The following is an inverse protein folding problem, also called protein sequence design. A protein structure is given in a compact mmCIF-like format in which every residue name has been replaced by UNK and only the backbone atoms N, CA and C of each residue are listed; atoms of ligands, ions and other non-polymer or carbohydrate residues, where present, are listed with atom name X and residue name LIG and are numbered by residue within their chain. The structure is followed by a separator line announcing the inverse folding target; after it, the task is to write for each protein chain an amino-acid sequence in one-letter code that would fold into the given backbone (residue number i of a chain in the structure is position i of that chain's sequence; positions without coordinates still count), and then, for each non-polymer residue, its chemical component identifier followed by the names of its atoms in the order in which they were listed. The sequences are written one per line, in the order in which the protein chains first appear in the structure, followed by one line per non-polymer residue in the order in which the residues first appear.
data_IF_577186623250
#
_entry.id   IF_577186623250
#
_cell.length_a   1.000
_cell.length_b   1.000
_cell.length_c   1.000
_cell.angle_alpha   90.00
_cell.angle_beta   90.00
_cell.angle_gamma   90.00
#
_symmetry.space_group_name_H-M   'P 1'
#
loop_
_entity.id
_entity.type
_entity.pdbx_description
1 polymer ?
#
# COMPACT_ATOMS: atom_id res chain seq x y z
N UNK A 1 -3.31 12.15 0.05
CA UNK A 1 -2.75 12.37 -1.02
C UNK A 1 -3.04 12.37 -2.30
N UNK A 2 -3.53 11.02 -2.44
CA UNK A 2 -4.56 10.93 -4.16
C UNK A 2 -5.41 11.76 -4.65
N UNK A 3 -6.15 12.58 -3.37
CA UNK A 3 -7.47 13.73 -3.99
C UNK A 3 -6.82 14.38 -4.28
N UNK A 4 -5.59 15.32 -3.23
CA UNK A 4 -5.02 16.39 -4.00
C UNK A 4 -4.58 15.57 -5.52
N UNK A 5 -3.75 14.91 -5.81
CA UNK A 5 -2.95 14.92 -7.13
C UNK A 5 -4.00 14.93 -8.15
N UNK A 6 -5.65 14.48 -7.57
CA UNK A 6 -6.42 14.41 -8.37
C UNK A 6 -6.41 15.97 -8.91
N UNK A 7 -7.01 16.56 -7.41
CA UNK A 7 -6.96 17.86 -8.06
C UNK A 7 -6.71 18.77 -8.92
N UNK A 8 -4.83 18.42 -8.41
CA UNK A 8 -4.21 19.56 -9.19
C UNK A 8 -3.02 18.68 -10.53
N UNK A 9 -4.32 17.52 -11.08
CA UNK A 9 -3.61 17.28 -12.51
C UNK A 9 -2.38 16.54 -12.26
N UNK A 10 -1.99 16.04 -11.22
CA UNK A 10 -0.53 15.33 -11.08
C UNK A 10 -0.81 13.32 -10.83
N UNK A 11 -0.39 13.41 -12.46
CA UNK A 11 -0.21 11.73 -12.67
C UNK A 11 0.69 11.02 -11.33
N UNK A 12 0.08 10.32 -10.79
CA UNK A 12 0.78 8.91 -9.69
C UNK A 12 1.10 7.96 -10.58
N UNK A 13 2.38 6.96 -9.72
CA UNK A 13 2.77 5.95 -10.29
C UNK A 13 2.57 4.93 -8.94
N UNK A 14 2.14 4.53 -8.64
CA UNK A 14 2.39 2.98 -7.47
C UNK A 14 2.98 2.28 -7.87
N UNK A 15 3.89 2.24 -6.82
CA UNK A 15 5.32 1.02 -6.31
C UNK A 15 4.81 0.21 -5.47
N UNK A 16 5.50 -1.10 -5.56
CA UNK A 16 5.28 -2.14 -3.78
C UNK A 16 3.53 -2.17 -3.60
N UNK A 17 2.85 -2.46 -5.11
CA UNK A 17 1.24 -2.67 -5.33
C UNK A 17 1.71 -4.68 -4.89
N UNK A 18 2.57 -5.26 -4.92
CA UNK A 18 2.80 -6.58 -4.24
C UNK A 18 2.91 -6.68 -3.03
N UNK A 19 2.95 -5.49 -2.16
CA UNK A 19 3.07 -5.28 -0.68
C UNK A 19 4.32 -6.42 -0.18
N UNK A 20 5.76 -6.51 -1.02
CA UNK A 20 6.56 -6.94 -0.45
C UNK A 20 6.55 -8.44 -1.05
N UNK A 21 5.78 -9.15 -2.16
CA UNK A 21 5.41 -10.16 -2.77
C UNK A 21 4.44 -10.71 -2.19
N UNK A 22 3.43 -10.15 -0.93
CA UNK A 22 2.45 -10.70 -0.47
C UNK A 22 1.21 -11.31 -1.64
N UNK A 23 1.14 -10.46 -2.14
CA UNK A 23 0.31 -10.57 -3.19
C UNK A 23 0.49 -11.59 -4.77
N UNK A 24 1.37 -11.92 -4.64
CA UNK A 24 1.88 -12.61 -5.23
C UNK A 24 1.89 -14.17 -5.06
N UNK A 25 1.06 -14.40 -3.71
CA UNK A 25 0.74 -15.80 -3.47
C UNK A 25 2.16 -17.02 -2.96
N UNK A 26 3.06 -16.48 -3.37
CA UNK A 26 4.21 -17.44 -3.32
C UNK A 26 5.28 -17.53 -1.87
N UNK A 27 5.66 -18.64 -1.61
CA UNK A 27 5.89 -18.76 -0.62
C UNK A 27 6.98 -17.55 0.09
N UNK A 28 7.02 -16.55 1.14
CA UNK A 28 8.22 -15.73 2.19
C UNK A 28 9.23 -16.29 2.47
N UNK A 29 10.36 -15.99 2.10
CA UNK A 29 11.48 -16.53 2.29
C UNK A 29 12.58 -15.26 3.04
N UNK A 30 12.60 -14.87 4.29
CA UNK A 30 13.06 -13.88 4.23
C UNK A 30 14.25 -14.47 4.79
N UNK A 31 15.38 -13.73 3.44
CA UNK A 31 16.63 -14.03 4.10
C UNK A 31 17.70 -13.27 5.05
N UNK A 32 19.11 -13.23 5.25
CA UNK A 32 19.73 -12.39 6.29
C UNK A 32 19.56 -11.20 5.59
N UNK A 33 19.64 -11.07 4.46
CA UNK A 33 20.03 -9.37 4.13
C UNK A 33 18.49 -9.39 3.66
N UNK A 34 17.70 -9.66 3.62
CA UNK A 34 16.43 -9.32 3.10
C UNK A 34 15.84 -8.01 4.36
N UNK A 35 15.80 -6.37 3.69
CA UNK A 35 15.44 -5.64 4.23
C UNK A 35 13.48 -5.77 4.60
N UNK A 36 12.81 -6.79 4.27
CA UNK A 36 11.61 -6.80 5.35
C UNK A 36 11.81 -7.22 6.46
N UNK A 37 12.92 -7.96 6.90
CA UNK A 37 13.10 -8.53 8.05
C UNK A 37 12.99 -7.43 8.94
N UNK A 38 13.38 -6.15 8.90
CA UNK A 38 12.89 -4.58 9.29
C UNK A 38 11.39 -4.28 9.70
N UNK A 39 10.67 -5.12 8.90
CA UNK A 39 9.45 -4.73 9.64
C UNK A 39 8.61 -5.55 10.71
N UNK A 40 7.53 -5.08 11.56
CA UNK A 40 7.31 -5.14 12.70
C UNK A 40 6.91 -7.29 12.70
N UNK A 41 7.10 -7.97 13.54
CA UNK A 41 7.03 -9.29 13.81
C UNK A 41 5.52 -9.68 13.45
N UNK A 42 4.94 -10.54 12.90
CA UNK A 42 3.48 -11.18 12.45
C UNK A 42 3.39 -10.35 11.22
N UNK A 43 3.82 -9.48 10.29
CA UNK A 43 3.57 -8.57 9.16
C UNK A 43 3.35 -9.27 8.24
N UNK A 44 3.43 -10.51 7.95
CA UNK A 44 3.61 -11.68 6.49
C UNK A 44 2.21 -12.10 7.53
N UNK A 45 2.03 -12.90 8.64
CA UNK A 45 0.93 -14.02 8.84
C UNK A 45 -0.04 -12.65 8.46
N UNK A 46 -0.50 -11.40 9.51
CA UNK A 46 -1.26 -10.66 9.59
C UNK A 46 -1.49 -9.58 7.96
N UNK A 47 -0.75 -9.60 6.87
CA UNK A 47 -1.03 -9.28 5.66
C UNK A 47 -1.45 -10.18 4.84
N UNK A 48 -1.13 -12.02 5.02
CA UNK A 48 -2.05 -13.32 4.60
C UNK A 48 -3.48 -13.10 4.64
N UNK A 49 -3.88 -12.76 6.32
CA UNK A 49 -5.29 -12.53 6.88
C UNK A 49 -6.30 -11.81 5.96
N UNK A 50 -5.85 -10.40 6.03
CA UNK A 50 -6.06 -9.54 4.97
C UNK A 50 -6.37 -10.04 3.58
N UNK A 51 -5.54 -10.68 3.11
CA UNK A 51 -5.50 -10.70 1.34
C UNK A 51 -6.52 -11.84 1.47
N UNK A 52 -6.23 -13.10 2.77
CA UNK A 52 -7.77 -13.92 2.40
C UNK A 52 -8.90 -13.39 2.42
N UNK A 53 -8.95 -12.22 3.32
CA UNK A 53 -10.68 -11.89 3.31
C UNK A 53 -11.03 -11.20 1.95
N UNK A 54 -9.57 -10.68 1.13
CA UNK A 54 -9.92 -10.06 0.02
C UNK A 54 -10.38 -10.93 -1.34
N UNK A 55 -10.19 -12.52 -0.96
CA UNK A 55 -10.16 -13.31 -2.05
C UNK A 55 -10.98 -13.42 -2.92
N UNK A 56 -11.91 -13.52 -2.01
CA UNK A 56 -13.59 -13.92 -2.82
C UNK A 56 -13.93 -12.97 -3.92
N UNK A 57 -12.98 -11.69 -3.63
CA UNK A 57 -13.76 -10.41 -4.42
C UNK A 57 -12.51 -10.25 -5.89
N UNK A 58 -11.66 -10.95 -5.24
CA UNK A 58 -10.84 -11.32 -6.73
C UNK A 58 -11.41 -12.32 -7.43
N UNK A 59 -11.75 -13.67 -6.71
CA UNK A 59 -12.11 -14.52 -7.24
C UNK A 59 -13.91 -14.02 -8.00
N UNK A 60 -14.19 -13.31 -7.42
CA UNK A 60 -15.57 -13.01 -8.65
C UNK A 60 -15.36 -11.97 -9.97
N UNK A 61 -14.02 -11.51 -9.77
CA UNK A 61 -13.43 -10.70 -10.97
C UNK A 61 -12.79 -11.73 -11.92
N UNK A 62 -12.81 -13.02 -11.60
CA UNK A 62 -11.43 -13.61 -12.67
C UNK A 62 -9.80 -13.29 -12.26
N UNK A 63 -9.68 -12.47 -11.40
CA UNK A 63 -8.80 -12.00 -11.28
C UNK A 63 -7.77 -12.93 -10.13
N UNK A 64 -6.23 -12.93 -10.42
CA UNK A 64 -5.29 -13.45 -9.17
C UNK A 64 -5.50 -12.14 -8.27
N UNK A 65 -4.38 -12.10 -6.53
CA UNK A 65 -4.39 -11.33 -6.03
C UNK A 65 -3.77 -10.52 -6.38
N UNK A 66 -2.75 -10.53 -7.37
CA UNK A 66 -1.94 -9.30 -7.32
C UNK A 66 -2.79 -8.81 -8.45
N UNK A 67 -3.58 -9.23 -8.98
CA UNK A 67 -4.04 -8.30 -10.39
C UNK A 67 -4.98 -7.33 -9.89
N UNK A 68 -6.10 -8.25 -8.67
CA UNK A 68 -7.07 -7.76 -7.85
C UNK A 68 -6.41 -6.31 -7.49
N UNK A 69 -4.85 -6.20 -6.87
CA UNK A 69 -4.12 -5.08 -5.97
C UNK A 69 -3.64 -3.91 -7.25
N UNK A 70 -3.61 -4.80 -8.32
CA UNK A 70 -3.25 -3.89 -9.09
C UNK A 70 -4.46 -2.95 -10.09
N UNK A 71 -5.97 -3.90 -10.61
CA UNK A 71 -6.88 -2.86 -10.56
C UNK A 71 -7.47 -2.36 -9.33
N UNK A 72 -7.52 -2.24 -7.88
CA UNK A 72 -7.62 -1.45 -6.95
C UNK A 72 -6.65 -0.20 -7.20
N UNK A 73 -5.41 0.05 -7.03
CA UNK A 73 -4.96 0.60 -7.26
C UNK A 73 -4.94 1.85 -8.69
N UNK A 74 -5.22 1.18 -10.20
CA UNK A 74 -5.70 1.74 -10.78
C UNK A 74 -7.22 2.31 -11.19
N UNK A 75 -8.28 2.02 -10.12
CA UNK A 75 -9.28 2.30 -9.93
C UNK A 75 -8.83 3.66 -9.41
N UNK A 76 -8.66 4.35 -8.89
CA UNK A 76 -8.25 6.16 -8.27
C UNK A 76 -7.60 7.26 -9.57
N UNK A 77 -8.38 8.14 -9.57
CA UNK A 77 -8.39 8.98 -10.81
C UNK A 77 -6.83 9.56 -10.93
N UNK A 78 -6.14 9.75 -9.83
CA UNK A 78 -4.65 10.35 -9.81
C UNK A 78 -3.67 8.71 -10.62
N UNK A 79 -3.83 7.74 -10.36
CA UNK A 79 -2.85 6.81 -10.54
C UNK A 79 -3.28 6.27 -11.91
N UNK A 80 -1.98 6.33 -12.97
CA UNK A 80 -1.76 6.10 -14.26
C UNK A 80 -1.47 4.64 -14.22
N UNK A 81 -0.44 4.74 -13.47
CA UNK A 81 0.44 2.97 -13.34
C UNK A 81 0.81 2.24 -12.66
N UNK A 82 0.54 1.02 -12.34
CA UNK A 82 1.18 0.37 -11.31
C UNK A 82 2.77 0.02 -11.75
N UNK A 83 3.19 -0.75 -11.08
CA UNK A 83 4.90 -0.72 -11.03
C UNK A 83 4.95 -1.96 -9.78
N UNK A 84 4.59 -3.47 -9.38
CA UNK A 84 4.59 -4.07 -8.64
C UNK A 84 5.94 -4.98 -9.21
N UNK A 85 6.76 -4.86 -7.91
CA UNK A 85 7.82 -5.63 -7.74
C UNK A 85 8.21 -7.12 -7.74
N UNK A 86 8.65 -7.77 -9.15
CA UNK A 86 8.75 -9.07 -9.49
C UNK A 86 9.68 -9.49 -8.74
N UNK A 87 9.11 -10.62 -7.72
CA UNK A 87 10.15 -11.20 -6.46
C UNK A 87 10.25 -12.59 -6.73
N UNK A 88 11.29 -13.56 -7.28
CA UNK A 88 11.46 -15.09 -7.06
C UNK A 88 11.92 -15.48 -5.82
N UNK A 89 10.64 -15.94 -4.76
CA UNK A 89 11.20 -16.16 -3.94
C UNK A 89 11.65 -17.53 -3.63
N UNK A 90 12.67 -18.28 -2.88
CA UNK A 90 12.87 -19.72 -3.02
C UNK A 90 11.96 -20.77 -2.96
N UNK A 91 11.49 -21.47 -3.73
CA UNK A 91 10.38 -22.21 -4.07
C UNK A 91 9.54 -21.89 -4.72
N UNK A 92 9.35 -20.07 -5.05
CA UNK A 92 8.63 -19.56 -5.70
C UNK A 92 8.31 -19.97 -6.75
N UNK A 93 6.89 -19.00 -7.80
CA UNK A 93 7.18 -18.96 -9.38
C UNK A 93 8.47 -18.28 -9.64
N UNK A 94 8.74 -18.77 -10.92
CA UNK A 94 10.09 -18.25 -11.82
C UNK A 94 9.33 -16.78 -12.22
N UNK A 95 10.08 -15.22 -12.16
CA UNK A 95 9.92 -14.21 -12.48
C UNK A 95 9.02 -14.22 -14.18
N UNK A 96 9.20 -14.97 -15.01
CA UNK A 96 8.62 -14.49 -16.04
C UNK A 96 7.42 -15.21 -16.02
N UNK A 97 6.96 -16.36 -15.11
CA UNK A 97 5.76 -16.32 -14.62
C UNK A 97 4.88 -15.10 -14.23
N UNK A 98 5.27 -14.41 -13.10
CA UNK A 98 4.85 -13.30 -12.53
C UNK A 98 4.74 -12.11 -13.48
N UNK A 99 5.81 -12.17 -14.39
CA UNK A 99 5.49 -10.80 -15.52
C UNK A 99 4.50 -11.07 -16.42
N UNK A 100 4.32 -12.57 -16.93
CA UNK A 100 3.43 -13.13 -17.46
C UNK A 100 1.60 -13.00 -16.85
N UNK A 101 1.66 -12.82 -15.49
CA UNK A 101 0.50 -12.75 -15.20
C UNK A 101 0.12 -11.23 -15.12
N UNK A 102 1.03 -10.10 -14.52
CA UNK A 102 0.87 -8.91 -14.78
C UNK A 102 0.67 -8.59 -16.23
N UNK A 103 0.95 -8.89 -17.30
CA UNK A 103 0.93 -8.50 -18.79
C UNK A 103 -0.55 -9.05 -19.20
N UNK A 104 -1.02 -10.06 -18.44
CA UNK A 104 -2.34 -10.58 -18.63
C UNK A 104 -3.42 -9.84 -17.72
N UNK A 105 -2.82 -8.57 -16.84
CA UNK A 105 -3.95 -7.76 -16.37
C UNK A 105 -5.03 -7.20 -17.17
N UNK A 106 -6.19 -7.60 -16.71
CA UNK A 106 -7.31 -7.36 -17.96
C UNK A 106 -7.80 -6.12 -17.29
N UNK A 107 -8.47 -4.67 -18.28
CA UNK A 107 -9.15 -3.85 -17.82
C UNK A 107 -10.24 -3.82 -16.80
N UNK A 108 -10.19 -4.47 -15.89
CA UNK A 108 -11.35 -4.89 -14.12
C UNK A 108 -11.31 -3.13 -13.83
N UNK A 109 -12.38 -3.02 -13.91
CA UNK A 109 -13.33 -1.77 -13.05
C UNK A 109 -13.80 -2.53 -12.03
N UNK A 110 -12.96 -2.22 -10.68
CA UNK A 110 -14.10 -2.41 -8.85
C UNK A 110 -14.80 -0.91 -8.98
N UNK A 111 -16.17 -1.33 -8.40
CA UNK A 111 -17.32 -0.30 -8.38
C UNK A 111 -16.65 0.34 -6.79
N UNK A 112 -17.04 1.21 -6.68
CA UNK A 112 -17.03 2.61 -5.58
C UNK A 112 -16.58 1.67 -4.38
N UNK A 113 -17.96 0.57 -4.08
CA UNK A 113 -18.20 -0.04 -2.84
C UNK A 113 -17.20 -1.15 -2.66
N UNK A 114 -16.62 -1.94 -3.55
CA UNK A 114 -15.37 -2.89 -3.31
C UNK A 114 -13.90 -1.86 -3.59
N UNK A 115 -13.65 -1.27 -4.02
CA UNK A 115 -12.79 -0.22 -3.45
C UNK A 115 -12.77 0.20 -2.24
N UNK A 116 -13.91 0.82 -1.56
CA UNK A 116 -14.33 0.77 0.04
C UNK A 116 -13.56 -0.67 0.38
N UNK A 117 -14.60 -1.45 0.27
CA UNK A 117 -14.19 -2.52 0.95
C UNK A 117 -12.79 -3.40 0.95
N UNK A 118 -12.20 -2.74 -0.16
CA UNK A 118 -10.68 -3.02 -0.36
C UNK A 118 -9.74 -2.05 0.94
N UNK A 119 -10.47 -0.99 1.03
CA UNK A 119 -9.66 -0.13 2.30
C UNK A 119 -9.93 -0.51 3.16
N UNK A 120 -10.96 -0.96 4.05
CA UNK A 120 -11.29 -1.30 5.03
C UNK A 120 -10.40 -2.78 5.42
N UNK A 121 -10.60 -3.22 4.42
CA UNK A 121 -9.85 -4.87 4.60
C UNK A 121 -8.34 -4.49 5.26
N UNK A 122 -7.75 -3.80 4.19
CA UNK A 122 -6.32 -3.47 3.77
C UNK A 122 -5.60 -2.55 4.80
N UNK A 123 -6.96 -1.74 5.75
CA UNK A 123 -6.14 -0.37 6.23
C UNK A 123 -5.31 -0.85 7.34
N UNK A 124 -3.83 0.11 7.67
CA UNK A 124 -3.15 -0.33 8.38
C UNK A 124 -2.81 0.61 9.47
N UNK A 125 -3.64 1.61 9.24
CA UNK A 125 -3.39 2.81 10.01
C UNK A 125 -3.01 2.32 11.76
N UNK A 126 -2.09 3.37 12.21
CA UNK A 126 -1.79 2.53 13.68
C UNK A 126 -0.17 1.63 13.47
N UNK A 127 -0.60 0.82 12.83
CA UNK A 127 0.72 -0.38 12.61
C UNK A 127 2.08 -0.04 12.47
N UNK A 128 2.72 1.37 12.52
CA UNK A 128 4.12 1.95 12.69
C UNK A 128 3.92 3.46 13.02
N UNK A 129 4.95 3.46 13.12
CA UNK A 129 4.86 5.11 14.06
C UNK A 129 5.17 5.81 12.92
N UNK A 130 4.49 7.28 12.71
CA UNK A 130 4.87 8.44 11.68
C UNK A 130 6.06 8.47 11.56
N UNK A 131 6.36 8.40 9.84
CA UNK A 131 7.69 9.12 9.80
C UNK A 131 7.35 10.24 9.14
N UNK A 132 7.96 11.15 9.60
CA UNK A 132 7.97 12.58 8.96
C UNK A 132 7.45 13.82 10.25
N UNK A 133 6.86 15.00 10.10
CA UNK A 133 6.45 15.68 10.23
C UNK A 133 5.49 15.23 11.41
N UNK A 134 5.98 14.90 12.98
CA UNK A 134 4.74 14.66 13.65
C UNK A 134 4.30 15.07 14.62
N UNK A 135 3.30 15.08 15.19
CA UNK A 135 2.88 15.95 16.13
C UNK A 135 3.19 15.54 17.71
N UNK A 136 4.15 14.61 17.81
CA UNK A 136 4.90 14.03 19.14
C UNK A 136 5.97 14.31 19.04
N UNK A 137 6.66 14.80 18.02
CA UNK A 137 8.38 15.58 18.00
C UNK A 137 8.47 16.67 18.34
N UNK A 138 9.23 17.07 19.52
CA UNK A 138 9.88 18.16 19.61
C UNK A 138 11.46 18.42 19.41
N UNK A 139 12.20 18.89 19.27
CA UNK A 139 13.53 19.52 18.89
C UNK A 139 14.27 19.49 17.64
N UNK A 140 15.28 18.60 17.67
CA UNK A 140 16.10 18.47 16.72
C UNK A 140 15.68 18.52 15.38
N UNK A 141 15.69 18.15 14.15
CA UNK A 141 14.81 17.20 12.94
C UNK A 141 15.90 15.92 12.96
N UNK A 142 15.46 14.73 13.62
CA UNK A 142 16.00 13.44 13.08
C UNK A 142 15.59 12.80 11.81
N UNK A 143 16.40 11.77 10.56
CA UNK A 143 15.86 11.35 9.52
C UNK A 143 14.48 11.37 8.96
N UNK A 144 13.63 10.00 9.99
CA UNK A 144 12.65 10.29 10.13
C UNK A 144 11.72 10.85 10.94
N UNK A 145 11.79 11.59 11.23
CA UNK A 145 11.12 12.45 12.96
C UNK A 145 11.65 13.70 12.52
N UNK A 146 10.88 14.76 12.79
CA UNK A 146 10.96 16.06 12.66
C UNK A 146 9.81 16.78 13.20
N UNK A 147 9.61 18.21 13.82
CA UNK A 147 8.59 18.77 14.75
C UNK A 147 7.26 19.05 13.19
N UNK A 148 6.29 18.82 13.72
CA UNK A 148 5.37 19.65 12.84
C UNK A 148 4.80 21.04 12.69
N UNK A 149 5.48 21.60 11.66
CA UNK A 149 4.99 23.20 11.76
C UNK A 149 4.21 23.61 11.08
N UNK A 150 3.59 24.84 11.65
CA UNK A 150 2.71 25.81 11.29
C UNK A 150 2.16 25.43 10.02
N UNK A 151 2.85 25.53 8.80
CA UNK A 151 2.16 25.61 7.67
C UNK A 151 2.05 24.45 7.11
N UNK A 152 2.67 23.39 8.26
CA UNK A 152 2.29 22.12 7.60
C UNK A 152 0.95 21.83 8.14
N UNK A 153 0.72 22.14 9.56
CA UNK A 153 -0.22 21.68 9.78
C UNK A 153 -1.91 22.65 8.75
N UNK A 154 -1.15 23.26 8.49
CA UNK A 154 -2.46 24.53 7.66
C UNK A 154 -2.97 23.31 6.41
N UNK A 155 -1.29 23.28 5.59
CA UNK A 155 -1.59 22.19 4.58
C UNK A 155 -2.37 21.23 4.59
N UNK A 156 -2.38 20.11 5.89
CA UNK A 156 -3.34 19.28 6.71
C UNK A 156 -4.66 19.15 6.61
N UNK A 157 -4.89 20.44 7.32
CA UNK A 157 -6.30 21.21 7.43
C UNK A 157 -7.00 21.20 6.27
N UNK A 158 -6.16 21.85 4.80
CA UNK A 158 -7.40 21.84 3.79
C UNK A 158 -7.39 20.57 3.03
N UNK A 159 -6.65 19.69 3.37
CA UNK A 159 -7.31 18.01 3.24
C UNK A 159 -7.73 17.39 4.08
N UNK A 160 -8.14 17.95 5.38
CA UNK A 160 -9.12 17.09 5.95
C UNK A 160 -8.11 16.96 7.17
N UNK A 161 -7.03 16.87 7.44
CA UNK A 161 -6.04 16.04 8.00
C UNK A 161 -5.97 16.73 9.57
N UNK A 162 -6.18 16.36 10.59
CA UNK A 162 -6.17 16.83 12.16
C UNK A 162 -4.91 16.22 12.41
N UNK A 163 -3.89 16.91 13.12
CA UNK A 163 -3.08 16.17 13.24
C UNK A 163 -2.82 15.64 14.77
N UNK A 164 -3.24 15.96 15.49
CA UNK A 164 -3.66 15.26 16.88
C UNK A 164 -4.48 14.22 16.54
N UNK A 165 -5.45 13.86 15.79
CA UNK A 165 -6.71 12.97 15.57
C UNK A 165 -6.07 11.56 14.66
N UNK A 166 -5.18 12.57 13.77
CA UNK A 166 -5.06 11.67 12.14
C UNK A 166 -3.38 11.02 12.30
N UNK A 167 -2.84 11.55 12.89
CA UNK A 167 -1.14 11.29 12.75
C UNK A 167 -1.05 11.28 14.38
N UNK A 168 -1.33 11.31 15.42
CA UNK A 168 -1.08 11.06 16.87
C UNK A 168 -0.23 9.34 16.86
N UNK A 169 0.27 8.53 17.52
CA UNK A 169 0.35 7.41 18.19
C UNK A 169 -0.83 6.96 18.59
N UNK A 170 -1.53 5.60 18.14
CA UNK A 170 -2.64 5.44 18.87
C UNK A 170 -2.46 4.66 20.40
#
# INVERSE_FOLDING_TARGET
VLPACAQHGVKVITRVVDYGGLFHGDPIGLGERDHRAFRPAGWIEAGAEKIARMRPLAERHGLTTLQLACAWNLGHDAVETVVPTLIQERGGRPIEQQRAELAALPDARLTDDEIAEIREIGDNAGSMTLKGAAPDHEGDPLPDRWPLTPQLAEVGARYGITAERDLAPA
#
